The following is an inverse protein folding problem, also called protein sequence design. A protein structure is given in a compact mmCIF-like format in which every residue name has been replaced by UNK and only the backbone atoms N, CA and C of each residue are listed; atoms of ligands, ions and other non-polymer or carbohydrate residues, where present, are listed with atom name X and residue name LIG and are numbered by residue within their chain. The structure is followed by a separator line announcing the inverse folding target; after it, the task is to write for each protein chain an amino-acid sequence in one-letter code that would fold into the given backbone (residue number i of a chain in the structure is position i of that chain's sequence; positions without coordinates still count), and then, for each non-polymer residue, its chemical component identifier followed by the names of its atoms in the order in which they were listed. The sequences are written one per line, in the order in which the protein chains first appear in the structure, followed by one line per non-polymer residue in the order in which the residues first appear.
data_IF_908372019598
#
_entry.id   IF_908372019598
#
_cell.length_a   1.000
_cell.length_b   1.000
_cell.length_c   1.000
_cell.angle_alpha   90.00
_cell.angle_beta   90.00
_cell.angle_gamma   90.00
#
_symmetry.space_group_name_H-M   'P 1'
#
loop_
_entity.id
_entity.type
_entity.pdbx_description
1 polymer ?
#
# COMPACT_ATOMS: atom_id res chain seq x y z
N UNK A 1 21.40 12.92 2.30
CA UNK A 1 20.86 11.88 3.31
C UNK A 1 20.65 10.91 2.37
N UNK A 2 20.87 9.62 2.91
CA UNK A 2 20.60 8.46 2.12
C UNK A 2 18.86 7.86 2.35
N UNK A 3 18.57 7.29 1.22
CA UNK A 3 17.08 7.02 0.86
C UNK A 3 17.01 6.33 2.47
N UNK A 4 15.80 6.09 2.62
CA UNK A 4 14.81 5.18 3.69
C UNK A 4 14.74 3.89 3.19
N UNK A 5 14.23 4.10 1.86
CA UNK A 5 14.08 3.41 1.28
C UNK A 5 14.19 2.91 0.01
N UNK A 6 15.34 1.82 -0.97
CA UNK A 6 15.44 2.28 -2.15
C UNK A 6 15.34 0.88 -2.73
N UNK A 7 14.77 1.04 -3.87
CA UNK A 7 14.58 0.11 -5.21
C UNK A 7 15.82 0.64 -6.13
N UNK A 8 16.41 -0.27 -6.37
CA UNK A 8 17.93 0.02 -6.81
C UNK A 8 17.55 -1.21 -8.33
N UNK A 9 17.06 -0.76 -9.51
CA UNK A 9 17.69 -1.26 -10.68
C UNK A 9 16.38 -2.67 -10.76
N UNK A 10 15.93 -2.92 -9.93
CA UNK A 10 14.53 -4.44 -9.72
C UNK A 10 14.11 -4.38 -11.14
N UNK A 11 14.30 -5.97 -11.33
CA UNK A 11 13.60 -6.83 -12.63
C UNK A 11 13.03 -7.82 -11.90
N UNK A 12 12.19 -8.71 -12.93
CA UNK A 12 11.79 -10.11 -12.50
C UNK A 12 11.15 -10.58 -14.06
N UNK A 13 11.82 -11.68 -14.01
CA UNK A 13 10.71 -12.63 -15.23
C UNK A 13 10.39 -14.05 -14.58
N UNK A 14 9.04 -14.09 -14.82
CA UNK A 14 8.69 -15.27 -14.37
C UNK A 14 8.33 -16.09 -15.29
N UNK A 15 9.20 -17.39 -15.05
CA UNK A 15 9.08 -18.27 -16.08
C UNK A 15 10.16 -18.51 -16.84
N UNK A 16 11.47 -18.32 -16.68
CA UNK A 16 12.47 -17.71 -17.73
C UNK A 16 12.86 -18.49 -18.73
N UNK A 17 12.73 -20.01 -18.40
CA UNK A 17 12.81 -21.39 -19.33
C UNK A 17 11.27 -21.51 -20.45
N UNK A 18 10.25 -20.64 -19.78
CA UNK A 18 9.52 -21.46 -20.91
C UNK A 18 9.18 -19.69 -21.36
N UNK A 19 9.34 -18.63 -21.34
CA UNK A 19 9.07 -17.50 -21.65
C UNK A 19 9.84 -16.41 -21.17
N UNK A 20 10.74 -15.58 -21.60
CA UNK A 20 11.79 -14.69 -21.58
C UNK A 20 11.30 -13.63 -21.54
N UNK A 21 9.97 -13.18 -21.24
CA UNK A 21 9.10 -11.58 -20.97
C UNK A 21 9.67 -11.29 -19.67
N UNK A 22 9.74 -10.19 -19.54
CA UNK A 22 10.28 -9.59 -18.13
C UNK A 22 8.90 -9.42 -17.85
N UNK A 23 8.67 -9.09 -16.41
CA UNK A 23 7.31 -8.30 -15.92
C UNK A 23 7.62 -6.91 -15.72
N UNK A 24 8.75 -7.05 -15.25
CA UNK A 24 9.32 -5.61 -14.44
C UNK A 24 11.16 -5.63 -15.03
N UNK A 25 11.16 -4.56 -15.45
CA UNK A 25 12.74 -4.35 -15.98
C UNK A 25 13.37 -2.69 -15.15
N UNK A 26 14.16 -2.46 -14.61
CA UNK A 26 15.27 -1.55 -14.42
C UNK A 26 14.00 -0.55 -13.37
N UNK A 27 13.27 -0.77 -12.51
CA UNK A 27 12.71 -0.13 -11.56
C UNK A 27 13.60 0.66 -10.35
N UNK A 28 13.82 1.57 -10.68
CA UNK A 28 14.54 2.53 -9.53
C UNK A 28 13.79 3.07 -9.23
N UNK A 29 13.71 3.78 -7.41
CA UNK A 29 12.77 4.28 -6.79
C UNK A 29 13.71 4.26 -5.53
N UNK A 30 13.58 6.01 -4.79
CA UNK A 30 14.34 6.14 -3.66
C UNK A 30 12.84 6.75 -3.35
N UNK A 31 12.81 6.82 -1.67
CA UNK A 31 11.69 6.74 -0.57
C UNK A 31 12.36 6.90 0.54
N UNK A 32 11.61 8.36 1.18
CA UNK A 32 12.25 8.98 2.29
C UNK A 32 11.32 8.64 3.61
N UNK A 33 12.27 8.56 4.85
CA UNK A 33 11.16 7.97 5.79
C UNK A 33 10.13 9.18 6.08
N UNK A 34 8.86 8.40 6.47
CA UNK A 34 7.41 9.06 6.64
C UNK A 34 6.72 9.46 5.39
N UNK A 35 7.09 9.02 4.04
CA UNK A 35 7.08 9.30 2.80
C UNK A 35 5.80 8.63 2.81
N UNK A 36 4.83 9.07 2.40
CA UNK A 36 3.62 8.50 1.45
C UNK A 36 3.69 8.39 0.05
N UNK A 37 3.84 7.25 -0.48
CA UNK A 37 4.02 7.27 -2.05
C UNK A 37 2.85 6.02 -2.89
N UNK A 38 2.01 6.89 -3.81
CA UNK A 38 1.39 5.39 -4.43
C UNK A 38 1.82 5.37 -6.06
N UNK A 39 2.10 4.13 -6.20
CA UNK A 39 1.86 3.49 -7.29
C UNK A 39 0.62 3.37 -7.63
N UNK A 40 0.71 3.84 -9.72
CA UNK A 40 -0.44 3.78 -10.18
C UNK A 40 -0.19 3.70 -11.41
N UNK A 41 -0.84 2.86 -12.14
CA UNK A 41 -0.60 2.17 -13.50
C UNK A 41 -2.08 1.37 -13.83
N UNK A 42 -1.95 1.05 -15.28
CA UNK A 42 -2.94 -0.24 -16.07
C UNK A 42 -2.72 -1.59 -15.25
N UNK A 43 -3.96 -2.35 -15.09
CA UNK A 43 -3.68 -3.69 -14.49
C UNK A 43 -2.99 -3.93 -15.27
N UNK A 44 -2.57 -5.30 -14.65
CA UNK A 44 -1.09 -5.99 -15.30
C UNK A 44 0.43 -5.64 -15.39
N UNK A 45 0.16 -4.04 -14.91
CA UNK A 45 1.95 -4.09 -15.46
C UNK A 45 2.84 -3.94 -13.98
N UNK A 46 2.53 -5.15 -13.48
CA UNK A 46 3.28 -5.14 -12.38
C UNK A 46 3.35 -4.36 -10.86
N UNK A 47 2.38 -3.80 -10.57
CA UNK A 47 2.38 -3.04 -9.59
C UNK A 47 2.49 -4.10 -8.02
N UNK A 48 1.25 -4.85 -7.99
CA UNK A 48 1.74 -5.55 -6.97
C UNK A 48 2.71 -6.65 -7.04
N UNK A 49 3.14 -6.98 -8.15
CA UNK A 49 4.65 -7.72 -8.23
C UNK A 49 5.60 -6.96 -7.56
N UNK A 50 5.66 -5.75 -7.79
CA UNK A 50 6.69 -4.48 -7.09
C UNK A 50 6.20 -4.35 -6.05
N UNK A 51 5.08 -4.32 -5.14
CA UNK A 51 4.86 -4.19 -3.90
C UNK A 51 5.26 -5.67 -3.15
N UNK A 52 5.23 -6.79 -3.39
CA UNK A 52 5.76 -7.99 -2.85
C UNK A 52 7.27 -8.52 -3.06
N UNK A 53 8.03 -7.74 -3.78
CA UNK A 53 8.94 -7.76 -4.21
C UNK A 53 9.88 -6.57 -2.89
N UNK A 54 9.02 -5.43 -2.87
CA UNK A 54 9.31 -4.43 -1.80
C UNK A 54 9.02 -5.18 0.06
N UNK A 55 7.99 -6.06 -0.18
CA UNK A 55 7.72 -6.88 1.00
C UNK A 55 8.55 -7.96 1.46
N UNK A 56 9.34 -8.19 0.43
CA UNK A 56 10.66 -9.37 0.68
C UNK A 56 9.50 -11.19 0.47
N UNK A 57 8.54 -10.67 -0.12
CA UNK A 57 7.76 -11.77 0.01
C UNK A 57 8.34 -12.73 -1.88
N UNK A 58 8.39 -11.83 -2.83
CA UNK A 58 9.03 -12.14 -4.24
C UNK A 58 10.51 -11.88 -4.12
N UNK A 59 11.27 -12.40 -4.63
CA UNK A 59 12.77 -12.18 -4.59
C UNK A 59 12.37 -11.85 -6.38
N UNK A 60 13.41 -10.40 -6.70
CA UNK A 60 13.52 -10.00 -7.99
C UNK A 60 14.73 -11.03 -8.92
N UNK A 61 14.67 -11.01 -10.29
CA UNK A 61 15.65 -11.38 -10.86
C UNK A 61 17.11 -10.65 -11.20
N UNK A 62 16.70 -9.39 -11.03
CA UNK A 62 17.68 -8.39 -11.51
C UNK A 62 17.42 -7.59 -10.11
N UNK A 63 18.82 -6.76 -10.23
CA UNK A 63 18.18 -5.47 -8.80
C UNK A 63 17.83 -5.50 -7.35
N UNK A 64 17.45 -4.76 -6.41
CA UNK A 64 17.51 -5.60 -5.01
C UNK A 64 16.81 -4.31 -4.48
N UNK A 65 15.62 -3.91 -3.14
CA UNK A 65 15.37 -3.65 -2.47
C UNK A 65 16.30 -3.52 -1.01
N UNK A 66 16.63 -2.50 -1.08
CA UNK A 66 17.40 -1.88 0.84
C UNK A 66 16.20 -1.12 1.80
N UNK A 67 16.07 -1.66 2.44
CA UNK A 67 15.55 -0.62 3.64
C UNK A 67 16.77 -0.55 5.09
N UNK A 68 16.62 0.93 5.12
CA UNK A 68 18.15 1.78 6.27
C UNK A 68 19.20 0.81 5.50
N UNK A 69 19.31 0.38 4.25
CA UNK A 69 20.66 0.27 3.62
C UNK A 69 21.20 -1.11 4.40
N UNK A 70 19.94 -1.89 4.30
CA UNK A 70 20.20 -3.28 4.11
C UNK A 70 19.17 -4.06 3.36
N UNK A 71 19.50 -4.92 2.71
CA UNK A 71 19.02 -6.28 1.38
C UNK A 71 17.72 -6.46 2.37
N UNK A 72 16.45 -6.86 1.55
CA UNK A 72 15.04 -6.94 2.09
C UNK A 72 15.08 -8.30 0.70
N UNK A 73 15.48 -9.61 1.87
CA UNK A 73 15.63 -10.58 1.30
C UNK A 73 14.65 -11.87 1.72
N UNK A 74 14.03 -11.37 2.69
CA UNK A 74 12.36 -12.19 3.52
C UNK A 74 11.55 -11.62 3.96
N UNK A 75 10.32 -11.79 3.89
CA UNK A 75 9.63 -10.63 5.09
C UNK A 75 10.16 -10.69 6.21
N UNK A 76 9.72 -9.49 6.87
CA UNK A 76 9.90 -9.10 7.83
C UNK A 76 8.90 -8.15 8.72
N UNK A 77 8.77 -8.38 10.48
CA UNK A 77 8.21 -7.83 10.81
C UNK A 77 8.15 -6.00 10.58
N UNK A 78 9.18 -5.68 10.00
CA UNK A 78 9.47 -4.05 9.67
C UNK A 78 8.78 -3.45 8.33
N UNK A 79 8.19 -4.39 7.95
CA UNK A 79 7.43 -4.20 6.63
C UNK A 79 6.08 -5.29 6.93
N UNK A 80 4.74 -4.26 6.63
CA UNK A 80 3.72 -4.61 6.91
C UNK A 80 3.24 -4.80 5.47
N UNK A 81 1.75 -5.77 5.20
CA UNK A 81 1.31 -6.19 4.09
C UNK A 81 -0.39 -5.72 4.45
N UNK A 82 -0.76 -4.93 3.48
CA UNK A 82 -2.55 -5.09 3.64
C UNK A 82 -2.62 -5.64 2.09
N UNK A 83 -3.43 -6.87 2.06
CA UNK A 83 -3.27 -7.16 0.80
C UNK A 83 -4.82 -6.99 0.65
N UNK A 84 -5.44 -6.49 -0.97
CA UNK A 84 -6.74 -6.69 -1.38
C UNK A 84 -7.27 -7.71 -1.34
N UNK A 85 -6.99 -8.56 -0.98
CA UNK A 85 -8.10 -9.74 -0.30
C UNK A 85 -8.09 -9.80 0.78
N UNK A 86 -8.20 -8.74 1.75
CA UNK A 86 -7.93 -8.74 2.99
C UNK A 86 -7.28 -9.29 3.62
N UNK A 87 -7.13 -11.22 3.37
CA UNK A 87 -6.32 -12.22 3.68
C UNK A 87 -6.22 -12.72 6.20
N UNK A 88 -7.63 -12.23 6.08
CA UNK A 88 -8.00 -12.52 7.71
C UNK A 88 -8.48 -14.09 7.56
N UNK A 89 -7.67 -14.67 8.88
CA UNK A 89 -8.11 -16.15 9.28
C UNK A 89 -9.24 -15.80 9.82
N UNK A 90 -10.21 -17.11 8.75
CA UNK A 90 -11.41 -17.17 9.22
C UNK A 90 -12.18 -17.95 10.18
N UNK A 91 -11.17 -18.66 10.98
CA UNK A 91 -11.16 -19.28 12.42
C UNK A 91 -11.18 -18.59 13.54
N UNK A 92 -10.50 -17.17 13.39
CA UNK A 92 -10.60 -16.27 14.11
C UNK A 92 -11.44 -15.69 14.28
N UNK A 93 -11.52 -14.99 15.62
CA UNK A 93 -12.27 -13.30 15.55
C UNK A 93 -11.64 -12.17 14.97
N UNK A 94 -12.17 -11.09 14.65
CA UNK A 94 -11.45 -10.06 14.60
C UNK A 94 -10.45 -9.47 15.36
N UNK A 95 -10.99 -9.59 16.80
CA UNK A 95 -9.83 -9.87 17.52
C UNK A 95 -8.85 -10.41 17.91
N UNK A 96 -8.85 -11.95 17.80
CA UNK A 96 -7.84 -12.88 17.23
C UNK A 96 -6.97 -12.61 15.84
N UNK A 97 -7.18 -11.68 15.02
CA UNK A 97 -6.64 -11.46 14.01
C UNK A 97 -5.70 -10.52 14.14
N UNK A 98 -5.85 -9.54 14.60
CA UNK A 98 -5.49 -8.37 15.08
C UNK A 98 -4.06 -9.07 16.49
N UNK A 99 -4.59 -9.81 17.69
CA UNK A 99 -3.95 -10.14 18.44
C UNK A 99 -2.58 -10.93 17.93
N UNK A 100 -2.97 -12.41 16.77
CA UNK A 100 -1.85 -12.81 16.40
C UNK A 100 -0.53 -12.29 15.99
N UNK A 101 -1.22 -10.68 15.06
CA UNK A 101 0.16 -10.14 15.11
C UNK A 101 1.02 -9.41 15.80
N UNK A 102 -0.03 -8.85 16.86
CA UNK A 102 0.72 -8.47 18.39
C UNK A 102 1.45 -9.39 18.97
N UNK A 103 1.39 -10.45 18.87
CA UNK A 103 1.69 -11.40 19.60
C UNK A 103 2.81 -11.94 18.92
N UNK A 104 3.06 -11.98 17.81
CA UNK A 104 4.19 -12.44 16.63
C UNK A 104 5.41 -11.49 17.04
N UNK A 105 5.34 -9.91 16.82
CA UNK A 105 6.16 -8.75 17.03
C UNK A 105 6.52 -8.79 18.71
N UNK A 106 5.14 -8.79 19.43
CA UNK A 106 5.85 -8.00 20.81
C UNK A 106 5.94 -9.09 21.82
N UNK A 107 5.63 -10.22 21.75
CA UNK A 107 5.72 -11.36 22.77
C UNK A 107 6.45 -11.65 23.43
N UNK A 108 7.93 -10.88 23.70
CA UNK A 108 8.87 -10.93 24.05
C UNK A 108 8.85 -10.12 24.75
N UNK A 109 8.64 -8.54 24.53
CA UNK A 109 8.86 -7.91 25.26
C UNK A 109 7.73 -6.97 25.65
N UNK A 110 6.57 -6.79 25.30
CA UNK A 110 5.26 -6.64 26.09
C UNK A 110 4.83 -7.50 26.80
N UNK A 111 4.22 -7.04 28.30
CA UNK A 111 2.92 -8.53 28.64
C UNK A 111 1.85 -8.77 28.08
N UNK A 112 0.95 -9.37 28.67
CA UNK A 112 -0.11 -10.06 28.53
C UNK A 112 -1.23 -8.86 28.04
N UNK A 113 -1.51 -8.20 29.00
CA UNK A 113 -2.05 -6.60 29.26
C UNK A 113 -1.77 -5.76 28.06
N UNK A 114 -0.46 -5.42 28.08
CA UNK A 114 -0.08 -4.64 27.36
C UNK A 114 -0.48 -4.29 25.71
N UNK A 115 -0.54 -5.92 25.27
CA UNK A 115 -0.33 -6.82 23.80
C UNK A 115 -2.26 -7.00 23.61
N UNK A 116 -2.91 -6.78 25.41
CA UNK A 116 -4.42 -6.80 24.71
C UNK A 116 -5.02 -5.30 24.56
N UNK A 117 -4.34 -4.65 25.22
CA UNK A 117 -4.89 -2.83 25.29
C UNK A 117 -4.48 -2.74 24.03
N UNK A 118 -3.06 -2.96 23.22
CA UNK A 118 -2.62 -2.50 22.38
C UNK A 118 -3.29 -3.00 20.81
N UNK A 119 -3.98 -4.34 21.00
CA UNK A 119 -4.98 -4.84 20.05
C UNK A 119 -6.40 -4.00 20.06
N UNK A 120 -6.73 -3.92 21.33
CA UNK A 120 -8.02 -2.90 21.17
C UNK A 120 -7.74 -1.64 20.63
N UNK A 121 -7.37 -1.09 21.11
CA UNK A 121 -6.16 0.19 20.73
C UNK A 121 -6.51 0.25 19.11
N UNK A 122 -5.46 -0.94 18.51
CA UNK A 122 -5.62 -0.94 17.15
C UNK A 122 -6.80 -0.96 16.34
N UNK A 123 -8.03 -1.76 16.84
CA UNK A 123 -9.36 -2.32 16.48
C UNK A 123 -9.96 -0.61 16.53
N UNK A 124 -9.98 0.00 17.55
CA UNK A 124 -10.50 0.83 17.95
C UNK A 124 -10.18 1.98 17.05
N UNK A 125 -9.12 2.24 16.55
CA UNK A 125 -8.30 3.08 15.46
C UNK A 125 -9.27 2.97 14.02
N UNK A 126 -9.85 1.49 13.99
CA UNK A 126 -10.56 1.54 12.44
C UNK A 126 -11.75 1.21 12.26
N UNK A 127 -12.52 1.86 13.84
CA UNK A 127 -13.72 1.82 14.34
C UNK A 127 -13.80 0.34 14.08
N UNK A 128 -13.66 -0.55 14.77
CA UNK A 128 -13.88 -2.03 14.48
C UNK A 128 -14.03 -2.55 16.23
N UNK A 129 -14.11 -1.53 17.51
CA UNK A 129 -14.45 -2.22 18.58
C UNK A 129 -15.56 -2.95 19.24
N UNK A 130 -17.20 -2.45 17.70
CA UNK A 130 -18.37 -3.08 18.28
C UNK A 130 -18.22 -4.73 17.36
N UNK A 131 -17.22 -4.98 16.94
CA UNK A 131 -17.30 -6.60 16.46
C UNK A 131 -16.51 -7.15 17.16
N UNK A 132 -15.38 -6.99 17.45
CA UNK A 132 -14.43 -7.41 17.94
C UNK A 132 -14.64 -9.09 18.48
N UNK A 133 -15.81 -9.53 19.01
CA UNK A 133 -15.90 -11.27 18.90
C UNK A 133 -16.51 -12.00 17.72
N UNK A 134 -16.51 -10.81 16.30
CA UNK A 134 -17.50 -11.51 15.43
C UNK A 134 -15.91 -12.17 14.69
N UNK A 135 -16.58 -13.42 13.92
CA UNK A 135 -15.93 -13.87 12.96
C UNK A 135 -15.77 -13.39 11.37
N UNK A 136 -14.75 -13.37 10.40
CA UNK A 136 -14.50 -12.93 9.44
C UNK A 136 -16.16 -12.87 8.30
N UNK A 137 -16.62 -14.26 8.60
CA UNK A 137 -17.96 -14.59 8.07
C UNK A 137 -19.16 -13.66 8.19
N UNK A 138 -18.95 -12.89 9.43
CA UNK A 138 -20.09 -12.41 10.31
C UNK A 138 -20.01 -11.03 10.50
N UNK A 139 -19.06 -10.44 9.05
CA UNK A 139 -18.78 -8.85 8.97
C UNK A 139 -18.87 -8.85 7.14
N UNK A 140 -19.13 -7.35 6.95
CA UNK A 140 -18.70 -7.11 5.18
C UNK A 140 -17.74 -7.22 5.29
N UNK A 141 -17.13 -6.89 3.80
CA UNK A 141 -16.04 -6.95 2.98
C UNK A 141 -15.41 -5.81 3.56
N UNK A 142 -15.81 -4.63 3.62
CA UNK A 142 -15.38 -3.17 4.20
C UNK A 142 -14.84 -3.30 5.21
N UNK A 143 -15.15 -3.83 6.45
CA UNK A 143 -15.08 -4.40 8.20
C UNK A 143 -14.09 -5.30 7.95
N UNK A 144 -13.91 -6.29 6.69
CA UNK A 144 -12.53 -7.26 6.96
C UNK A 144 -11.31 -6.67 6.10
N UNK A 145 -11.18 -4.99 5.60
CA UNK A 145 -10.43 -4.32 4.91
C UNK A 145 -10.08 -3.59 5.96
N UNK A 146 -10.89 -2.92 7.33
CA UNK A 146 -10.51 -3.01 8.18
C UNK A 146 -10.03 -3.59 9.31
N UNK A 147 -9.82 -4.54 9.64
CA UNK A 147 -9.50 -5.13 10.46
C UNK A 147 -8.10 -5.66 9.91
N UNK A 148 -7.76 -5.99 8.25
CA UNK A 148 -6.51 -5.93 8.16
C UNK A 148 -5.83 -5.30 7.91
N UNK A 149 -5.91 -3.83 7.93
CA UNK A 149 -5.54 -2.43 8.32
C UNK A 149 -4.72 -2.50 9.58
N UNK A 150 -6.30 -2.52 10.56
CA UNK A 150 -6.01 -3.00 11.88
C UNK A 150 -4.30 -3.42 12.35
N UNK A 151 -4.22 -5.08 12.10
CA UNK A 151 -4.14 -5.90 11.87
C UNK A 151 -1.94 -5.34 11.63
N UNK A 152 -2.45 -4.81 10.17
CA UNK A 152 -0.96 -4.25 9.88
C UNK A 152 -0.08 -3.05 10.44
N UNK A 153 -1.23 -2.23 11.01
CA UNK A 153 -0.55 -1.28 11.89
C UNK A 153 -0.23 -1.62 13.02
N UNK A 154 -0.62 -2.87 14.15
CA UNK A 154 -0.54 -3.53 14.99
C UNK A 154 0.83 -3.60 15.26
N UNK A 155 1.25 -3.58 14.56
CA UNK A 155 3.04 -4.76 14.14
C UNK A 155 3.66 -3.26 14.07
N UNK A 156 3.11 -2.07 14.23
CA UNK A 156 4.45 -1.14 14.66
C UNK A 156 5.86 -1.06 13.45
N UNK A 157 4.91 -1.29 12.18
CA UNK A 157 5.83 -1.38 10.60
C UNK A 157 6.56 -0.17 10.37
N UNK A 158 7.80 -0.14 10.28
CA UNK A 158 8.38 0.65 9.14
C UNK A 158 8.14 1.42 8.11
N UNK A 159 8.12 0.37 7.27
CA UNK A 159 7.14 0.51 6.22
C UNK A 159 5.88 -0.11 5.88
N UNK A 160 4.46 0.79 5.60
CA UNK A 160 3.37 -0.12 5.34
C UNK A 160 3.05 -0.24 4.09
N UNK A 161 2.73 -1.33 3.51
CA UNK A 161 2.57 -1.91 2.12
C UNK A 161 1.12 -1.91 2.16
N UNK A 162 0.48 -1.41 0.70
CA UNK A 162 -1.02 -1.53 0.54
C UNK A 162 -1.02 -1.62 -0.83
N UNK A 163 -2.03 -2.89 -0.90
CA UNK A 163 -2.62 -3.46 -2.07
C UNK A 163 -4.05 -3.05 -2.51
N UNK A 164 -4.00 -1.88 -3.38
CA UNK A 164 -5.99 -1.55 -3.93
C UNK A 164 -7.00 -1.53 -2.38
N UNK A 165 -6.26 -0.68 -0.53
CA UNK A 165 -6.63 -1.00 0.20
C UNK A 165 -8.37 -0.40 0.09
N UNK A 166 -8.33 0.45 -0.34
CA UNK A 166 -9.93 0.97 -0.18
C UNK A 166 -10.98 0.57 -1.50
N UNK A 167 -10.60 -0.66 -2.21
CA UNK A 167 -11.30 -0.93 -3.75
C UNK A 167 -13.15 -1.89 -3.39
N UNK A 168 -13.00 -1.82 -2.13
CA UNK A 168 -13.71 -3.27 -1.60
C UNK A 168 -14.85 -2.36 -0.91
N UNK A 169 -14.96 -0.79 -0.37
CA UNK A 169 -15.50 0.13 0.13
C UNK A 169 -16.64 0.77 -0.55
N UNK A 170 -17.88 1.20 -0.06
CA UNK A 170 -18.65 2.32 -0.35
C UNK A 170 -18.19 3.52 -0.38
N UNK A 171 -18.64 4.60 -0.70
CA UNK A 171 -18.12 6.02 -1.07
C UNK A 171 -17.75 6.76 0.67
N UNK A 172 -18.61 6.35 1.62
CA UNK A 172 -18.65 7.27 2.94
C UNK A 172 -17.66 6.56 3.66
N UNK A 173 -17.73 5.24 3.74
CA UNK A 173 -16.90 4.29 4.59
C UNK A 173 -15.35 4.30 4.31
N UNK A 174 -15.02 4.59 2.62
CA UNK A 174 -13.64 4.75 2.11
C UNK A 174 -13.33 5.84 2.59
N UNK A 175 -14.10 7.42 2.44
CA UNK A 175 -13.88 8.43 2.85
C UNK A 175 -12.88 8.85 4.26
N UNK A 176 -13.93 7.74 5.18
CA UNK A 176 -13.69 7.09 6.77
C UNK A 176 -12.27 6.55 7.41
N UNK A 177 -12.23 5.96 6.12
CA UNK A 177 -10.94 5.16 6.37
C UNK A 177 -9.45 6.13 6.16
N UNK A 178 -10.03 6.51 4.68
CA UNK A 178 -8.76 7.33 4.38
C UNK A 178 -8.20 8.45 5.08
N UNK A 179 -9.54 8.80 5.83
CA UNK A 179 -8.94 10.53 6.64
C UNK A 179 -8.63 9.22 7.97
N UNK A 180 -9.23 8.61 8.18
CA UNK A 180 -8.27 7.91 9.59
C UNK A 180 -6.82 7.43 9.19
N UNK A 181 -6.98 6.92 8.34
CA UNK A 181 -5.23 6.38 7.67
C UNK A 181 -4.45 7.93 7.34
N UNK A 182 -4.83 8.87 6.85
CA UNK A 182 -4.16 10.31 7.05
C UNK A 182 -3.72 10.70 8.77
N UNK A 183 -4.81 10.73 9.37
CA UNK A 183 -4.57 10.33 10.84
C UNK A 183 -3.11 9.87 11.90
N UNK A 184 -3.35 8.83 11.24
CA UNK A 184 -2.19 7.99 11.83
C UNK A 184 -0.82 7.77 10.99
N UNK A 185 -1.28 8.15 9.99
CA UNK A 185 0.23 9.29 9.40
C UNK A 185 0.70 10.01 9.82
N UNK A 186 0.17 10.97 10.00
CA UNK A 186 0.39 12.31 10.56
C UNK A 186 1.04 12.20 12.33
N UNK A 187 0.64 11.37 12.54
CA UNK A 187 1.38 10.79 14.21
C UNK A 187 2.22 9.88 14.27
N UNK A 188 2.16 8.74 13.00
CA UNK A 188 3.29 7.55 13.09
C UNK A 188 4.04 8.07 12.45
N UNK A 189 4.19 8.38 11.58
CA UNK A 189 4.88 9.13 10.61
C UNK A 189 5.64 7.67 9.76
N UNK A 190 5.02 6.65 9.58
CA UNK A 190 5.56 5.79 8.94
C UNK A 190 5.50 5.99 7.50
N UNK A 191 6.12 5.54 7.04
CA UNK A 191 6.39 5.29 5.14
C UNK A 191 5.53 4.24 4.76
N UNK A 192 5.09 4.65 3.82
CA UNK A 192 3.91 4.21 3.13
C UNK A 192 3.86 3.90 1.59
N UNK A 193 3.53 2.69 1.17
CA UNK A 193 3.60 2.50 -0.24
C UNK A 193 1.92 1.93 -0.29
N UNK A 194 1.35 2.68 -1.55
CA UNK A 194 0.20 2.17 -1.78
C UNK A 194 0.28 1.68 -3.12
N UNK A 195 -0.78 0.79 -3.91
CA UNK A 195 -1.44 0.75 -5.01
C UNK A 195 -2.97 0.90 -4.84
N UNK A 196 -3.00 1.78 -5.89
CA UNK A 196 -4.48 2.46 -6.14
C UNK A 196 -4.12 2.46 -7.62
N UNK A 197 -5.71 2.34 -8.50
CA UNK A 197 -6.12 2.81 -9.45
C UNK A 197 -7.41 4.14 -9.11
N UNK A 198 -7.38 4.24 -8.52
CA UNK A 198 -8.05 5.53 -8.09
C UNK A 198 -7.30 6.91 -8.30
N UNK A 199 -7.14 7.73 -8.99
CA UNK A 199 -6.77 8.92 -9.26
C UNK A 199 -6.72 10.18 -7.79
N UNK A 200 -8.31 9.77 -7.83
CA UNK A 200 -8.48 10.89 -6.61
C UNK A 200 -7.75 10.54 -5.02
N UNK A 201 -7.80 9.02 -4.75
CA UNK A 201 -7.21 8.50 -3.66
C UNK A 201 -5.38 9.03 -3.85
N UNK A 202 -4.97 8.86 -5.07
CA UNK A 202 -3.74 8.95 -4.51
C UNK A 202 -3.14 10.30 -4.84
N UNK A 203 -3.65 11.16 -5.22
CA UNK A 203 -3.73 12.92 -5.01
C UNK A 203 -3.65 13.22 -3.36
N UNK A 204 -5.02 12.83 -3.23
CA UNK A 204 -5.51 13.32 -1.68
C UNK A 204 -4.20 12.42 -0.73
N UNK A 205 -3.69 11.45 -0.98
CA UNK A 205 -3.20 10.85 0.34
C UNK A 205 -1.65 10.65 0.44
N UNK A 206 -1.25 11.00 -0.96
CA UNK A 206 0.73 10.77 -1.38
C UNK A 206 0.77 12.31 -1.49
N UNK A 207 2.30 12.14 -1.29
CA UNK A 207 3.23 13.32 -1.18
C UNK A 207 4.21 13.01 -2.59
N UNK A 208 3.91 11.78 -3.18
CA UNK A 208 4.59 11.57 -4.77
C UNK A 208 3.33 10.38 -5.01
N UNK A 209 3.35 10.30 -6.43
CA UNK A 209 2.76 9.19 -7.21
C UNK A 209 3.93 8.87 -7.99
N UNK A 210 3.87 7.40 -8.60
CA UNK A 210 4.92 6.34 -9.14
C UNK A 210 3.99 6.44 -10.27
N UNK A 211 4.10 6.75 -11.55
CA UNK A 211 3.19 6.23 -12.50
C UNK A 211 4.00 5.23 -13.31
N UNK A 212 3.57 3.75 -13.41
CA UNK A 212 4.09 2.88 -14.05
C UNK A 212 3.79 2.84 -15.59
N UNK A 213 4.53 2.18 -16.09
CA UNK A 213 4.33 2.04 -17.31
C UNK A 213 3.89 0.71 -18.01
N UNK A 214 2.77 0.34 -19.44
CA UNK A 214 2.39 -0.71 -19.22
C UNK A 214 3.28 -1.50 -19.24
N UNK A 215 2.63 -3.15 -19.01
CA UNK A 215 3.36 -4.25 -19.51
C UNK A 215 3.30 -4.78 -20.73
N UNK A 216 4.06 -5.86 -21.55
CA UNK A 216 5.14 -6.59 -20.22
C UNK A 216 6.27 -5.33 -20.19
N UNK A 217 7.27 -5.86 -19.39
CA UNK A 217 8.50 -5.12 -19.10
C UNK A 217 8.47 -3.80 -18.79
N UNK A 218 7.37 -3.32 -17.74
CA UNK A 218 7.52 -2.31 -17.21
C UNK A 218 7.97 -1.90 -16.39
N UNK A 219 8.32 -0.42 -16.35
CA UNK A 219 9.11 -0.07 -15.65
C UNK A 219 8.48 1.28 -14.80
N UNK A 220 9.27 2.68 -14.51
CA UNK A 220 8.72 3.67 -13.98
C UNK A 220 8.69 4.53 -14.91
N UNK A 221 7.24 5.02 -15.36
CA UNK A 221 7.22 5.98 -16.90
C UNK A 221 7.49 7.29 -15.97
N UNK A 222 7.07 7.40 -14.93
CA UNK A 222 7.24 9.11 -14.81
C UNK A 222 6.50 8.85 -12.74
N UNK A 223 7.27 10.17 -12.66
CA UNK A 223 7.06 10.90 -10.46
C UNK A 223 6.46 12.11 -10.26
N UNK A 224 5.12 12.03 -10.06
CA UNK A 224 4.65 13.21 -9.97
C UNK A 224 4.83 13.77 -8.14
N UNK A 225 5.37 14.71 -8.42
CA UNK A 225 5.33 15.12 -6.69
C UNK A 225 4.38 16.21 -6.39
N UNK A 226 3.78 15.70 -4.82
CA UNK A 226 2.12 16.20 -4.90
C UNK A 226 2.52 17.49 -3.83
N UNK A 227 2.49 18.33 -4.64
CA UNK A 227 3.04 20.01 -3.21
C UNK A 227 1.56 20.59 -2.31
N UNK A 228 0.99 19.57 -1.89
CA UNK A 228 -0.39 20.01 -1.03
C UNK A 228 0.44 19.75 0.35
N UNK A 229 -0.13 20.53 1.22
CA UNK A 229 0.27 20.71 2.77
C UNK A 229 -0.57 19.55 3.65
N UNK A 230 -0.10 18.94 4.63
CA UNK A 230 -0.83 18.31 5.36
C UNK A 230 -0.81 19.00 6.83
N UNK A 231 -2.68 18.84 7.63
CA UNK A 231 -3.68 17.84 7.10
C UNK A 231 -3.94 18.12 5.90
N UNK A 232 -4.10 17.11 5.31
CA UNK A 232 -5.43 17.14 4.05
C UNK A 232 -6.93 17.46 3.82
N UNK A 233 -7.99 18.56 4.16
CA UNK A 233 -8.89 18.48 3.93
C UNK A 233 -9.92 18.38 3.16
N UNK A 234 -10.76 16.75 3.10
CA UNK A 234 -11.35 16.83 1.73
C UNK A 234 -12.24 18.73 0.93
N UNK A 235 -13.03 18.70 2.00
CA UNK A 235 -13.60 20.29 1.45
C UNK A 235 -13.09 20.96 1.37
N UNK A 236 -11.56 21.37 1.23
CA UNK A 236 -10.73 22.73 1.48
C UNK A 236 -9.86 22.28 -0.21
N UNK A 237 -10.17 20.63 -0.52
CA UNK A 237 -9.15 20.36 -1.80
C UNK A 237 -10.32 20.13 -3.11
N UNK A 238 -11.81 20.77 -2.93
CA UNK A 238 -12.42 20.61 -3.67
C UNK A 238 -12.63 21.64 -4.68
N UNK A 239 -12.03 22.39 -4.68
CA UNK A 239 -11.87 23.89 -5.21
C UNK A 239 -10.56 24.41 -5.49
N UNK A 240 -9.21 23.08 -4.98
CA UNK A 240 -8.02 23.24 -5.05
C UNK A 240 -7.50 23.19 -6.15
N UNK A 241 -7.00 24.52 -7.18
CA UNK A 241 -6.54 24.38 -8.27
C UNK A 241 -5.08 23.63 -8.64
N UNK A 242 -4.14 23.28 -7.18
CA UNK A 242 -2.82 21.85 -7.27
C UNK A 242 -3.26 21.16 -7.14
N UNK A 243 -4.56 20.34 -6.42
CA UNK A 243 -5.43 19.12 -6.39
C UNK A 243 -5.53 19.00 -7.73
N UNK A 244 -6.48 19.95 -8.66
CA UNK A 244 -6.99 19.95 -10.06
C UNK A 244 -6.33 19.14 -10.56
N UNK A 245 -5.15 20.35 -11.15
CA UNK A 245 -3.67 20.06 -11.29
C UNK A 245 -2.80 18.86 -11.41
N UNK A 246 -2.65 18.32 -10.56
CA UNK A 246 -2.18 16.84 -9.63
C UNK A 246 -3.36 16.04 -10.52
N UNK A 247 -4.13 16.21 -9.89
CA UNK A 247 -4.89 14.91 -10.76
C UNK A 247 -4.86 14.69 -12.32
N UNK A 248 -5.21 16.08 -12.71
CA UNK A 248 -5.14 16.69 -14.57
C UNK A 248 -3.64 15.41 -15.42
N UNK A 249 -2.75 16.04 -14.21
CA UNK A 249 -1.00 15.19 -14.81
C UNK A 249 -1.17 13.33 -14.50
N UNK A 250 -2.26 13.04 -13.48
CA UNK A 250 -1.61 11.66 -13.71
C UNK A 250 -3.07 11.28 -14.37
N UNK A 251 -4.01 11.89 -14.78
CA UNK A 251 -4.85 10.97 -16.02
C UNK A 251 -4.32 11.22 -17.16
N UNK A 252 -3.55 12.30 -17.44
CA UNK A 252 -2.96 12.38 -19.08
C UNK A 252 -2.02 11.61 -19.14
N UNK A 253 -1.19 11.31 -18.39
CA UNK A 253 0.02 10.01 -18.12
C UNK A 253 -0.98 8.77 -18.61
N UNK A 254 -2.02 8.11 -17.57
CA UNK A 254 -2.80 7.27 -18.08
C UNK A 254 -3.66 7.08 -19.27
N UNK A 255 -4.04 8.12 -19.76
CA UNK A 255 -4.99 8.22 -20.62
C UNK A 255 -4.21 8.17 -22.13
N UNK A 256 -2.48 8.71 -22.29
CA UNK A 256 -1.63 8.69 -23.38
C UNK A 256 -1.14 7.14 -23.30
N UNK A 257 -0.88 6.34 -22.59
CA UNK A 257 -0.61 4.90 -22.39
C UNK A 257 -1.82 4.21 -22.66
N UNK A 258 -2.99 4.19 -22.51
CA UNK A 258 -4.14 3.53 -23.22
C UNK A 258 -4.73 3.36 -24.23
N UNK A 259 -3.78 2.64 -24.76
CA UNK A 259 -4.21 1.44 -26.30
C UNK A 259 -5.10 0.89 -26.05
N UNK A 260 -6.58 1.26 -26.92
CA UNK A 260 -7.32 0.83 -27.35
C UNK A 260 -6.98 -0.58 -27.66
N UNK A 261 -7.98 -1.61 -26.71
CA UNK A 261 -7.41 -3.40 -27.40
C UNK A 261 -7.59 -4.00 -28.87
N UNK A 262 -8.28 -2.91 -29.55
CA UNK A 262 -8.79 -2.87 -31.21
C UNK A 262 -7.91 -2.20 -32.07
N UNK A 263 -6.64 -1.66 -31.66
CA UNK A 263 -5.58 -1.29 -32.52
C UNK A 263 -4.96 -2.25 -33.05
N UNK A 264 -4.74 -3.71 -32.77
CA UNK A 264 -4.05 -4.78 -33.32
C UNK A 264 -5.16 -5.85 -34.48
N UNK A 265 -6.24 -5.67 -34.71
CA UNK A 265 -7.23 -6.29 -35.31
C UNK A 265 -7.84 -5.63 -36.94
N UNK A 266 -6.55 -5.24 -37.24
CA UNK A 266 -6.65 -4.13 -38.53
C UNK A 266 -5.44 -4.89 -39.54
#
# INVERSE_FOLDING_TARGET
MGAYLSIEGVGITFNPRKSATPALVGVDLKIQKGEFVSIIGHSGCGKSTLLNIVAGLLKPTLGGVFLESKLVDAPGPDRAVVFQNHSLLPWLTVYQNVRLAVDKVFGKTRSDAERDEWTLHNLNLVGMSHAIAKHPSEISGGMKQRVGIARALAMEPKVLLMDEPFGALDALNRARLQDALMQIQNTLHNTVIMITHDVDEAVLLSDRIVMMTNGPAATIGEILDIPLERPRKRLDLADDATYAHCRGEVLRFLYARHRPADADAA
#
